data_IF_609377592847
#
_entry.id   IF_609377592847
#
_cell.length_a   1.000
_cell.length_b   1.000
_cell.length_c   1.000
_cell.angle_alpha   90.00
_cell.angle_beta   90.00
_cell.angle_gamma   90.00
#
_symmetry.space_group_name_H-M   'P 1'
#
loop_
_entity.id
_entity.type
_entity.pdbx_description
1 polymer ?
#
# COMPACT_ATOMS: atom_id res chain seq x y z
N UNK A 1 -13.69 2.71 7.56
CA UNK A 1 -12.72 1.05 7.58
C UNK A 1 -12.14 1.82 5.93
N UNK A 2 -12.68 1.57 4.56
CA UNK A 2 -11.78 2.14 3.23
C UNK A 2 -10.74 3.44 3.73
N UNK A 3 -11.64 4.44 4.14
CA UNK A 3 -10.91 5.61 4.34
C UNK A 3 -9.45 5.66 5.20
N UNK A 4 -10.07 4.51 5.67
CA UNK A 4 -8.55 4.34 7.57
C UNK A 4 -7.31 3.62 7.01
N UNK A 5 -7.89 2.41 5.96
CA UNK A 5 -6.67 2.05 5.11
C UNK A 5 -6.24 2.83 4.56
N UNK A 6 -7.04 3.93 3.37
CA UNK A 6 -6.53 4.30 2.54
C UNK A 6 -5.60 5.70 3.53
N UNK A 7 -6.03 6.41 4.48
CA UNK A 7 -5.14 7.37 4.54
C UNK A 7 -3.35 6.72 5.74
N UNK A 8 -3.67 5.50 6.24
CA UNK A 8 -2.30 4.84 6.58
C UNK A 8 -1.42 4.27 5.68
N UNK A 9 -2.10 3.99 4.36
CA UNK A 9 -1.47 3.50 3.33
C UNK A 9 -0.87 4.94 2.84
N UNK A 10 -1.39 6.28 2.89
CA UNK A 10 -0.84 7.41 2.12
C UNK A 10 0.50 7.51 3.51
N UNK A 11 0.60 7.23 4.61
CA UNK A 11 0.82 7.80 5.35
C UNK A 11 2.56 7.14 5.58
N UNK A 12 2.47 5.55 4.90
CA UNK A 12 3.05 4.73 4.75
C UNK A 12 4.35 4.89 3.25
N UNK A 13 3.78 5.57 2.54
CA UNK A 13 3.78 5.53 0.74
C UNK A 13 4.68 6.88 1.47
N UNK A 14 4.12 7.85 2.23
CA UNK A 14 4.67 9.03 2.36
C UNK A 14 5.94 8.76 3.09
N UNK A 15 6.36 8.10 4.11
CA UNK A 15 7.59 7.74 4.77
C UNK A 15 8.55 7.35 3.68
N UNK A 16 8.29 6.15 3.23
CA UNK A 16 8.92 5.39 2.34
C UNK A 16 9.70 6.57 0.83
N UNK A 17 8.95 7.10 0.37
CA UNK A 17 9.16 8.16 -0.55
C UNK A 17 10.15 9.19 0.18
N UNK A 18 10.31 9.70 1.43
CA UNK A 18 11.06 10.11 1.97
C UNK A 18 12.02 9.42 2.74
N UNK A 19 12.26 8.48 3.24
CA UNK A 19 13.41 7.45 3.55
C UNK A 19 13.72 6.73 2.48
N UNK A 20 13.67 6.40 1.17
CA UNK A 20 13.69 5.48 0.02
C UNK A 20 13.70 6.66 -1.14
N UNK A 21 13.96 7.71 -1.50
CA UNK A 21 13.62 7.92 -2.60
C UNK A 21 13.47 7.07 -4.15
N UNK A 22 14.51 6.21 -4.25
CA UNK A 22 14.29 5.64 -5.44
C UNK A 22 13.34 4.91 -5.55
N UNK A 23 12.61 5.14 -6.08
CA UNK A 23 11.34 4.46 -6.52
C UNK A 23 10.98 2.87 -6.41
N UNK A 24 12.00 2.05 -7.36
CA UNK A 24 12.43 1.00 -7.30
C UNK A 24 12.50 -0.17 -6.25
N UNK A 25 12.77 0.61 -4.81
CA UNK A 25 13.32 0.10 -3.74
C UNK A 25 12.50 0.49 -2.67
N UNK A 26 11.25 1.22 -2.60
CA UNK A 26 10.37 0.82 -1.73
C UNK A 26 9.39 0.03 -1.74
N UNK A 27 8.76 -0.07 -0.63
CA UNK A 27 8.12 -1.08 -0.13
C UNK A 27 6.85 -0.74 -0.10
N UNK A 28 6.33 0.49 -0.15
CA UNK A 28 4.94 0.99 -0.03
C UNK A 28 4.98 2.05 -0.97
N UNK A 29 3.62 2.17 -1.94
CA UNK A 29 3.73 3.49 -2.97
C UNK A 29 2.02 3.58 -2.22
N UNK A 30 1.75 4.46 -3.20
CA UNK A 30 0.21 5.14 -3.01
C UNK A 30 -0.10 5.79 -4.32
N UNK A 31 -1.01 5.88 -5.40
CA UNK A 31 -1.59 6.49 -6.35
C UNK A 31 -2.80 7.23 -5.84
N UNK A 32 -3.13 8.43 -5.41
CA UNK A 32 -4.27 8.83 -4.94
C UNK A 32 -5.35 8.97 -6.74
N UNK A 33 -4.50 9.06 -7.46
CA UNK A 33 -4.91 9.55 -9.17
C UNK A 33 -4.90 8.18 -10.13
N UNK A 34 -4.85 7.20 -9.38
CA UNK A 34 -4.82 5.65 -9.94
C UNK A 34 -5.52 5.69 -11.57
N UNK A 35 -7.08 5.95 -11.65
CA UNK A 35 -7.91 6.53 -12.27
C UNK A 35 -8.67 7.35 -12.21
N UNK A 36 -9.95 7.51 -12.99
CA UNK A 36 -10.91 8.32 -12.94
C UNK A 36 -12.17 7.79 -11.57
N UNK A 37 -12.00 8.39 -10.62
CA UNK A 37 -12.52 7.96 -8.87
C UNK A 37 -11.74 6.53 -8.68
N UNK A 38 -10.70 6.62 -8.92
CA UNK A 38 -10.03 5.42 -8.29
C UNK A 38 -8.40 5.78 -7.91
N UNK A 39 -8.32 4.77 -6.48
CA UNK A 39 -6.91 4.89 -5.92
C UNK A 39 -5.98 3.86 -5.69
N UNK A 40 -4.87 3.62 -5.67
CA UNK A 40 -4.22 2.47 -5.60
C UNK A 40 -3.28 2.75 -4.25
N UNK A 41 -3.12 1.76 -3.50
CA UNK A 41 -1.78 1.38 -2.34
C UNK A 41 -1.58 0.13 -2.90
N UNK A 42 -0.03 0.05 -2.89
CA UNK A 42 0.74 -1.17 -2.96
C UNK A 42 1.93 -1.32 -1.65
N UNK A 43 2.04 -2.82 -1.99
CA UNK A 43 3.73 -3.12 -1.53
C UNK A 43 4.07 -4.10 -2.04
N UNK A 44 5.22 -3.97 -2.47
CA UNK A 44 6.22 -4.61 -2.97
C UNK A 44 7.41 -4.82 -1.95
N UNK A 45 8.05 -6.46 -1.48
CA UNK A 45 8.47 -7.07 -0.92
C UNK A 45 10.27 -7.07 -1.25
N UNK A 46 10.38 -6.94 -2.37
CA UNK A 46 11.98 -7.39 -3.01
C UNK A 46 11.63 -8.74 -3.57
N UNK A 47 11.42 -9.45 -3.09
CA UNK A 47 11.27 -10.97 -2.75
C UNK A 47 10.50 -11.79 -3.98
N UNK A 48 9.44 -10.85 -4.42
CA UNK A 48 8.48 -10.97 -5.47
C UNK A 48 7.18 -11.81 -4.90
N UNK A 49 7.11 -11.22 -3.41
CA UNK A 49 5.56 -10.30 -2.68
C UNK A 49 5.01 -9.58 -3.04
N UNK A 50 3.93 -9.55 -3.29
CA UNK A 50 3.12 -8.04 -3.68
C UNK A 50 1.84 -7.97 -3.29
N UNK A 51 1.13 -7.05 -3.03
CA UNK A 51 -0.24 -6.63 -2.79
C UNK A 51 -0.55 -5.40 -3.45
N UNK A 52 -2.17 -5.40 -4.52
CA UNK A 52 -2.68 -4.11 -4.60
C UNK A 52 -3.98 -3.82 -3.37
N UNK A 53 -3.86 -2.67 -2.90
CA UNK A 53 -5.33 -1.84 -2.78
C UNK A 53 -5.85 -1.48 -3.28
N UNK A 54 -7.10 -1.16 -3.67
CA UNK A 54 -8.17 -0.52 -4.97
C UNK A 54 -9.29 0.06 -4.11
N UNK A 55 -9.47 1.40 -4.59
CA UNK A 55 -10.59 2.14 -4.02
C UNK A 55 -11.73 2.83 -5.02
N UNK A 56 -12.59 2.42 -5.10
CA UNK A 56 -13.56 3.26 -6.00
C UNK A 56 -14.75 3.83 -5.30
N UNK A 57 -14.99 4.93 -4.62
CA UNK A 57 -15.82 5.25 -3.80
C UNK A 57 -16.10 4.86 -3.12
N UNK A 58 -17.14 3.86 -2.39
CA UNK A 58 -17.67 2.91 -1.75
C UNK A 58 -17.27 1.40 -2.02
N UNK A 59 -16.42 1.12 -2.88
CA UNK A 59 -16.01 -0.08 -3.10
C UNK A 59 -14.10 -0.21 -3.18
N UNK A 60 -13.64 -1.59 -2.51
CA UNK A 60 -12.40 -1.73 -2.17
C UNK A 60 -11.93 -3.59 -2.88
N UNK A 61 -10.75 -3.53 -2.92
CA UNK A 61 -10.39 -4.98 -3.77
C UNK A 61 -8.60 -4.63 -3.19
N UNK A 62 -8.72 -6.22 -2.72
CA UNK A 62 -6.99 -6.45 -2.44
C UNK A 62 -6.75 -7.90 -3.03
N UNK A 63 -5.69 -7.77 -4.09
CA UNK A 63 -5.19 -8.66 -4.67
C UNK A 63 -3.67 -8.84 -3.94
N UNK A 64 -3.26 -10.36 -3.64
CA UNK A 64 -2.16 -10.16 -3.59
C UNK A 64 -1.48 -11.41 -4.26
N UNK A 65 -0.28 -11.79 -4.32
CA UNK A 65 1.08 -12.60 -4.67
C UNK A 65 1.68 -12.67 -3.23
N UNK A 66 1.91 -14.04 -2.52
CA UNK A 66 2.63 -14.81 -1.80
C UNK A 66 3.25 -15.79 -2.31
N UNK A 67 4.56 -15.74 -3.03
CA UNK A 67 5.07 -16.57 -3.65
C UNK A 67 5.36 -18.26 -2.61
N UNK A 68 5.58 -18.00 -1.34
CA UNK A 68 6.21 -18.59 0.29
C UNK A 68 4.82 -19.46 0.08
N UNK A 69 3.46 -18.76 0.36
CA UNK A 69 1.82 -19.25 0.65
C UNK A 69 1.27 -20.00 -0.24
N UNK A 70 2.01 -19.81 -1.63
CA UNK A 70 1.25 -20.48 -3.23
C UNK A 70 0.52 -19.41 -3.52
N UNK A 71 -0.09 -19.79 -4.39
CA UNK A 71 -1.47 -19.47 -5.42
C UNK A 71 -2.40 -20.29 -5.46
N UNK A 72 -3.91 -19.86 -5.92
CA UNK A 72 -5.16 -20.66 -5.72
C UNK A 72 -4.84 -20.74 -7.25
N UNK A 73 -5.12 -22.05 -8.04
CA UNK A 73 -5.20 -22.60 -9.32
C UNK A 73 -6.17 -21.87 -9.68
N UNK A 74 -6.25 -21.18 -10.60
CA UNK A 74 -7.56 -20.93 -10.92
C UNK A 74 -8.61 -19.57 -10.46
N UNK A 75 -7.65 -19.32 -9.98
CA UNK A 75 -8.23 -18.07 -8.80
C UNK A 75 -9.17 -17.37 -9.76
N UNK A 76 -8.85 -17.02 -11.16
CA UNK A 76 -9.52 -16.15 -12.08
C UNK A 76 -10.64 -16.96 -12.74
N UNK A 77 -11.28 -18.08 -12.44
CA UNK A 77 -12.70 -18.38 -12.96
C UNK A 77 -13.16 -18.28 -11.82
N UNK A 78 -13.10 -17.83 -10.58
CA UNK A 78 -13.88 -16.93 -9.68
C UNK A 78 -14.13 -15.42 -9.74
N UNK A 79 -13.32 -14.67 -10.79
CA UNK A 79 -13.54 -13.46 -11.09
C UNK A 79 -15.61 -13.41 -11.86
N UNK A 80 -15.52 -14.50 -12.46
CA UNK A 80 -17.26 -14.33 -12.67
C UNK A 80 -18.14 -14.36 -12.05
N UNK A 81 -17.47 -14.30 -10.43
CA UNK A 81 -18.26 -14.43 -9.03
C UNK A 81 -18.31 -13.15 -8.77
N UNK A 82 -17.41 -11.79 -9.35
CA UNK A 82 -17.28 -10.81 -8.25
C UNK A 82 -18.39 -9.59 -9.40
N UNK A 83 -18.84 -9.18 -8.48
CA UNK A 83 -19.90 -8.03 -9.27
C UNK A 83 -19.44 -7.22 -10.17
N UNK A 84 -19.79 -6.47 -11.27
CA UNK A 84 -19.34 -6.21 -12.29
C UNK A 84 -18.79 -4.74 -11.67
N UNK A 85 -19.13 -3.76 -10.98
CA UNK A 85 -18.60 -2.97 -10.27
C UNK A 85 -17.48 -2.72 -9.87
N UNK A 86 -16.60 -3.83 -9.90
CA UNK A 86 -14.86 -4.49 -9.93
C UNK A 86 -14.37 -4.44 -11.28
N UNK A 87 -14.94 -4.53 -12.35
CA UNK A 87 -14.38 -4.91 -13.48
C UNK A 87 -12.97 -4.22 -13.31
N UNK A 88 -12.77 -2.66 -13.48
CA UNK A 88 -11.85 -2.01 -13.58
C UNK A 88 -10.50 -2.61 -12.55
N UNK A 89 -11.12 -2.83 -11.04
CA UNK A 89 -9.95 -3.67 -10.34
C UNK A 89 -9.42 -5.01 -11.04
N UNK A 90 -10.82 -5.76 -11.02
CA UNK A 90 -10.10 -7.34 -11.95
C UNK A 90 -9.46 -7.34 -12.94
N UNK A 91 -9.49 -6.47 -14.27
CA UNK A 91 -9.11 -6.57 -14.85
C UNK A 91 -7.98 -5.38 -15.39
N UNK A 92 -7.29 -4.54 -14.41
CA UNK A 92 -6.40 -3.66 -14.26
C UNK A 92 -4.70 -4.64 -14.54
N UNK A 93 -4.75 -4.25 -15.78
CA UNK A 93 -3.02 -4.74 -16.17
C UNK A 93 -2.32 -4.38 -14.67
N UNK A 94 -1.92 -3.46 -14.72
CA UNK A 94 -0.82 -3.19 -13.00
C UNK A 94 -0.97 -4.52 -11.94
N UNK A 95 -2.49 -5.19 -11.75
CA UNK A 95 -2.84 -6.01 -10.51
C UNK A 95 -2.88 -7.30 -10.66
N UNK A 96 -3.02 -7.77 -12.32
CA UNK A 96 -2.68 -9.20 -13.31
C UNK A 96 -1.93 -9.92 -12.65
N UNK A 97 -2.06 -10.34 -11.64
CA UNK A 97 -1.99 -11.62 -10.78
C UNK A 97 -3.02 -12.81 -11.44
N UNK A 98 -2.69 -13.45 -12.46
CA UNK A 98 -3.70 -14.57 -12.87
C UNK A 98 -3.66 -15.87 -12.35
N UNK A 99 -2.36 -16.13 -11.01
CA UNK A 99 -1.90 -16.98 -10.21
C UNK A 99 -2.30 -15.92 -8.96
N UNK A 100 -2.77 -15.13 -8.70
CA UNK A 100 -2.80 -14.98 -6.98
C UNK A 100 -3.25 -15.60 -5.92
N UNK A 101 -1.80 -15.50 -4.97
CA UNK A 101 -1.97 -16.20 -3.39
C UNK A 101 -3.56 -15.73 -3.34
N UNK A 102 -4.26 -14.56 -3.21
CA UNK A 102 -5.71 -14.01 -2.57
C UNK A 102 -6.17 -13.59 -3.53
N UNK A 103 -7.64 -12.96 -3.56
CA UNK A 103 -8.10 -11.98 -4.01
C UNK A 103 -9.54 -11.38 -3.27
N UNK A 104 -9.58 -10.57 -2.40
CA UNK A 104 -10.51 -9.74 -1.82
C UNK A 104 -11.23 -8.63 -2.52
N UNK A 105 -12.89 -8.57 -1.87
CA UNK A 105 -13.48 -7.39 -2.16
C UNK A 105 -14.21 -7.37 -1.34
N UNK A 106 -15.21 -5.66 -0.86
CA UNK A 106 -15.71 -5.36 -0.17
C UNK A 106 -17.08 -5.52 -0.42
N UNK A 107 -17.87 -6.07 -0.05
CA UNK A 107 -19.79 -6.23 -0.30
C UNK A 107 -20.30 -6.28 1.11
N UNK A 108 -21.27 -4.91 0.97
CA UNK A 108 -22.35 -4.76 2.53
C UNK A 108 -21.19 -4.38 3.79
N UNK A 109 -20.31 -4.25 3.25
CA UNK A 109 -18.94 -3.74 4.94
C UNK A 109 -18.17 -4.65 5.35
N UNK A 110 -18.07 -5.84 4.60
CA UNK A 110 -17.57 -6.90 5.21
C UNK A 110 -16.32 -7.31 3.82
N UNK A 111 -15.74 -7.98 3.74
CA UNK A 111 -14.38 -8.83 3.17
C UNK A 111 -15.16 -9.65 2.67
N UNK A 112 -15.01 -10.12 1.28
CA UNK A 112 -15.36 -11.03 0.48
C UNK A 112 -13.94 -11.63 0.53
N UNK A 113 -13.45 -12.88 1.30
CA UNK A 113 -12.14 -13.59 0.62
C UNK A 113 -11.96 -14.73 0.15
N UNK A 114 -11.64 -14.28 -1.11
CA UNK A 114 -10.75 -15.59 -1.78
C UNK A 114 -9.34 -16.27 -1.87
N UNK A 115 -8.95 -17.19 -1.59
CA UNK A 115 -7.53 -17.01 -2.06
C UNK A 115 -7.07 -17.99 -0.19
N UNK A 116 -5.57 -18.33 -0.35
CA UNK A 116 -5.01 -18.80 0.93
C UNK A 116 -4.69 -17.97 1.82
N UNK A 117 -4.62 -18.24 3.22
CA UNK A 117 -4.61 -17.48 4.15
C UNK A 117 -2.34 -17.67 4.06
N UNK A 118 -2.32 -15.75 3.97
CA UNK A 118 -0.97 -14.69 3.73
C UNK A 118 -0.10 -14.88 4.94
N UNK A 119 0.88 -15.36 5.41
CA UNK A 119 1.74 -15.44 6.56
C UNK A 119 3.25 -14.81 6.23
N UNK A 120 3.35 -15.12 4.94
CA UNK A 120 5.10 -14.50 4.50
C UNK A 120 5.03 -13.39 3.74
N UNK A 121 4.08 -12.86 3.18
CA UNK A 121 4.17 -11.22 2.75
C UNK A 121 3.18 -10.48 4.20
N UNK A 122 3.57 -9.52 4.62
CA UNK A 122 3.14 -8.20 5.11
C UNK A 122 1.57 -7.73 4.72
N UNK A 123 0.89 -8.44 5.38
CA UNK A 123 -0.61 -8.59 5.04
C UNK A 123 -1.11 -6.81 5.65
N UNK A 124 -2.26 -6.63 4.28
CA UNK A 124 -2.81 -5.47 4.60
C UNK A 124 -3.41 -5.40 5.82
N UNK A 125 -4.08 -6.21 6.61
CA UNK A 125 -4.72 -6.13 8.14
C UNK A 125 -3.23 -6.03 9.04
N UNK A 126 -2.25 -6.23 8.80
CA UNK A 126 -1.03 -6.19 9.80
C UNK A 126 -0.39 -4.88 9.59
N UNK A 127 -0.86 -4.25 8.61
CA UNK A 127 0.10 -3.09 7.99
C UNK A 127 -0.73 -1.48 8.94
N UNK A 128 -2.03 -1.95 8.60
CA UNK A 128 -3.24 -1.32 9.14
C UNK A 128 -3.71 -0.94 10.59
N UNK A 129 -2.77 -2.14 11.20
CA UNK A 129 -2.54 -2.20 12.58
C UNK A 129 -1.18 -1.40 13.22
N UNK A 130 0.06 -1.10 12.44
CA UNK A 130 0.65 -0.79 12.86
C UNK A 130 0.65 0.44 13.43
N UNK A 131 1.07 1.12 14.64
CA UNK A 131 1.69 2.42 15.25
C UNK A 131 3.01 2.71 14.81
N UNK A 132 3.10 4.20 14.87
CA UNK A 132 4.67 4.90 14.45
C UNK A 132 5.19 4.06 14.86
N UNK A 133 5.96 3.01 15.84
CA UNK A 133 6.75 2.58 16.31
C UNK A 133 7.07 1.16 15.46
N UNK A 134 6.12 0.36 15.25
CA UNK A 134 6.17 -0.87 14.21
C UNK A 134 6.36 -0.32 13.17
N UNK A 135 6.34 0.40 12.11
CA UNK A 135 7.35 1.60 10.98
C UNK A 135 8.13 1.53 11.30
N UNK A 136 8.75 2.32 12.20
CA UNK A 136 10.20 2.52 12.84
C UNK A 136 10.77 1.05 12.91
N UNK A 137 10.82 0.35 13.75
CA UNK A 137 11.21 -0.84 14.22
C UNK A 137 11.48 -1.85 12.82
N UNK A 138 10.48 -1.72 11.67
CA UNK A 138 10.82 -2.53 10.80
C UNK A 138 11.87 -2.12 9.34
N UNK A 139 11.64 -0.30 9.37
CA UNK A 139 12.04 0.61 8.50
C UNK A 139 13.51 0.57 8.70
N UNK A 140 13.98 0.33 9.87
CA UNK A 140 15.00 0.84 10.64
C UNK A 140 15.99 -0.57 10.29
N UNK A 141 15.50 -1.90 10.38
CA UNK A 141 15.76 -3.42 10.04
C UNK A 141 16.03 -3.35 8.11
N UNK A 142 14.58 -3.08 7.20
CA UNK A 142 15.00 -2.78 5.71
C UNK A 142 16.26 -2.42 5.42
N UNK A 143 15.85 -0.58 5.44
CA UNK A 143 16.25 1.05 5.34
C UNK A 143 17.78 0.68 5.65
N UNK A 144 18.37 -0.34 6.83
CA UNK A 144 19.32 -0.14 7.13
C UNK A 144 19.40 1.69 8.19
N UNK A 145 18.79 2.33 8.13
CA UNK A 145 19.01 3.37 8.56
C UNK A 145 18.26 3.79 9.46
N UNK A 146 18.31 5.04 10.66
CA UNK A 146 17.79 5.63 11.97
C UNK A 146 16.98 6.79 11.91
N UNK A 147 15.68 6.34 12.30
CA UNK A 147 14.96 6.88 11.94
C UNK A 147 14.55 7.74 13.05
N UNK A 148 13.95 9.12 12.88
CA UNK A 148 12.75 10.04 14.06
C UNK A 148 11.88 9.37 13.83
N UNK A 149 11.54 8.79 15.56
CA UNK A 149 9.68 8.43 15.76
C UNK A 149 8.73 9.65 15.66
N UNK A 150 9.54 11.08 15.89
CA UNK A 150 8.30 11.92 16.44
C UNK A 150 8.16 12.15 14.97
N UNK A 151 9.03 12.19 14.22
CA UNK A 151 8.45 12.76 12.29
C UNK A 151 7.78 11.68 11.97
N UNK A 152 7.75 10.73 12.24
CA UNK A 152 7.11 9.08 12.20
C UNK A 152 5.82 9.33 12.67
N UNK A 153 5.75 9.53 13.70
CA UNK A 153 4.22 10.23 14.68
C UNK A 153 3.30 11.22 14.06
N UNK A 154 3.81 11.75 13.58
CA UNK A 154 3.59 12.82 12.90
C UNK A 154 3.01 12.55 11.45
N UNK A 155 3.73 12.25 10.43
CA UNK A 155 3.26 11.96 9.12
C UNK A 155 1.80 10.81 9.34
N UNK A 156 2.41 9.79 10.39
CA UNK A 156 1.01 8.53 10.42
C UNK A 156 -0.57 9.29 10.77
N UNK A 157 -0.68 10.88 11.58
CA UNK A 157 -1.26 11.46 11.40
C UNK A 157 -1.98 12.11 10.53
N UNK A 158 -0.74 12.20 9.06
CA UNK A 158 -0.89 13.29 8.04
C UNK A 158 -0.66 14.06 8.18
N UNK A 159 0.35 15.23 9.29
CA UNK A 159 0.80 15.99 9.27
C UNK A 159 2.42 16.00 8.70
N UNK A 160 2.67 16.60 7.46
CA UNK A 160 4.15 16.63 6.95
C UNK A 160 4.52 18.06 7.51
N UNK A 161 5.86 18.19 7.59
CA UNK A 161 6.50 19.54 7.35
C UNK A 161 7.86 19.15 6.57
N UNK A 162 8.13 20.24 6.62
CA UNK A 162 9.78 20.32 6.44
C UNK A 162 10.48 19.87 7.41
N UNK A 163 10.74 20.24 8.66
CA UNK A 163 11.37 19.70 10.00
C UNK A 163 11.26 18.15 10.37
N UNK A 164 9.66 17.88 9.55
CA UNK A 164 10.06 16.04 10.22
C UNK A 164 10.83 15.40 8.61
N UNK A 165 10.31 15.96 7.56
CA UNK A 165 11.17 15.49 6.29
C UNK A 165 13.04 15.47 6.41
N UNK A 166 13.46 16.67 6.97
CA UNK A 166 14.78 17.19 7.20
C UNK A 166 15.57 15.89 8.08
N UNK A 167 14.50 15.62 9.45
CA UNK A 167 15.07 14.53 10.42
C UNK A 167 15.11 13.42 9.53
N UNK A 168 14.44 12.76 8.99
CA UNK A 168 14.02 11.98 8.41
C UNK A 168 15.01 11.33 7.21
N UNK A 169 15.07 12.20 6.63
CA UNK A 169 15.99 11.94 4.92
C UNK A 169 16.49 13.53 4.81
N UNK A 170 17.92 14.17 5.50
CA UNK A 170 18.38 15.58 4.96
C UNK A 170 18.56 15.73 3.30
N UNK A 171 18.96 14.73 2.47
CA UNK A 171 19.47 14.20 1.61
C UNK A 171 17.88 14.40 0.12
N UNK A 172 17.27 14.14 0.44
CA UNK A 172 15.51 14.26 -0.12
C UNK A 172 15.67 15.26 -1.11
N UNK A 173 15.49 15.33 -2.66
CA UNK A 173 15.22 16.17 -3.13
C UNK A 173 13.11 16.57 -3.22
N UNK A 174 13.36 17.88 -2.55
CA UNK A 174 11.82 18.28 -1.96
C UNK A 174 11.13 18.67 -3.04
N UNK A 175 11.24 19.00 -4.17
CA UNK A 175 10.43 19.28 -5.51
C UNK A 175 9.91 18.30 -6.11
N UNK A 176 10.77 16.70 -6.20
CA UNK A 176 10.34 15.82 -6.23
C UNK A 176 9.38 14.81 -5.52
N UNK A 177 9.84 15.03 -4.34
CA UNK A 177 9.36 15.02 -3.35
C UNK A 177 7.91 15.37 -3.14
N UNK A 178 7.94 16.85 -3.16
CA UNK A 178 6.25 17.50 -3.64
C UNK A 178 5.79 17.02 -4.60
N UNK A 179 6.38 16.63 -5.52
CA UNK A 179 5.31 16.06 -6.53
C UNK A 179 5.23 14.65 -6.60
N UNK A 180 5.43 13.68 -5.43
CA UNK A 180 5.58 12.53 -4.99
C UNK A 180 4.28 12.46 -4.20
N UNK A 181 4.45 13.55 -3.21
CA UNK A 181 2.77 13.97 -1.75
C UNK A 181 1.72 14.10 -2.75
N UNK A 182 1.53 15.22 -3.48
CA UNK A 182 0.42 15.27 -4.72
C UNK A 182 0.07 13.66 -5.31
N UNK A 183 1.00 13.19 -5.75
CA UNK A 183 0.34 11.44 -6.55
C UNK A 183 -0.12 10.56 -5.58
N UNK A 184 0.72 10.71 -4.15
CA UNK A 184 -0.13 9.83 -3.30
C UNK A 184 -1.41 10.92 -2.33
N UNK A 185 -1.59 11.71 -3.04
CA UNK A 185 -2.55 12.90 -2.24
C UNK A 185 -2.46 12.97 -0.79
N UNK A 186 -1.49 13.59 -0.29
CA UNK A 186 -1.11 14.22 0.55
C UNK A 186 -0.49 15.89 0.30
N UNK A 187 -0.23 16.45 1.48
CA UNK A 187 0.25 18.04 1.26
C UNK A 187 1.02 18.35 2.30
N UNK A 188 2.30 19.10 2.46
CA UNK A 188 3.02 19.87 3.42
C UNK A 188 2.44 20.97 3.78
#
# INVERSE_FOLDING_TARGET
>A
MIHEISNRLKSLATLDAIVCPDWEFRYFSYNSQWSEGEEMGSLRDGSGGQWFFWKKGELAGYKCISPEDGVVEYISDHFKDIPSSYNSFINEPAFSMLDSSCVWYLMDNNWIKLGVDIKHVLTLEKVISWEPINYKEWAEEYYEENLDLEAISHIFTGNINVSHITSLNPDVEMSELTTELEEIGMAL
#
